data_IF_666284587852
#
_entry.id   IF_666284587852
#
_cell.length_a   1.000
_cell.length_b   1.000
_cell.length_c   1.000
_cell.angle_alpha   90.00
_cell.angle_beta   90.00
_cell.angle_gamma   90.00
#
_symmetry.space_group_name_H-M   'P 1'
#
loop_
_entity.id
_entity.type
_entity.pdbx_description
1 polymer ?
#
# COMPACT_ATOMS: atom_id res chain seq x y z
N UNK A 1 13.05 -14.51 3.33
CA UNK A 1 12.22 -13.91 2.58
C UNK A 1 12.76 -13.94 1.30
N UNK A 2 12.01 -14.60 0.07
CA UNK A 2 12.78 -14.87 -1.15
C UNK A 2 12.56 -13.88 -2.01
N UNK A 3 13.58 -13.08 -2.78
CA UNK A 3 13.74 -12.23 -3.16
C UNK A 3 12.64 -12.57 -4.98
N UNK A 4 13.59 -13.70 -5.13
CA UNK A 4 12.89 -13.84 -6.56
C UNK A 4 11.43 -13.78 -6.76
N UNK A 5 10.57 -13.61 -5.52
CA UNK A 5 9.06 -13.46 -5.57
C UNK A 5 8.73 -11.87 -5.64
N UNK A 6 9.68 -10.91 -5.70
CA UNK A 6 9.41 -9.70 -5.07
C UNK A 6 9.16 -8.93 -6.74
N UNK A 7 8.67 -9.17 -7.75
CA UNK A 7 8.93 -8.61 -8.75
C UNK A 7 7.85 -8.04 -9.67
N UNK A 8 7.36 -6.76 -8.95
CA UNK A 8 6.22 -6.16 -9.05
C UNK A 8 6.74 -4.62 -8.93
N UNK A 9 6.81 -3.66 -9.56
CA UNK A 9 7.30 -2.58 -8.75
C UNK A 9 6.44 -1.39 -8.37
N UNK A 10 6.34 -1.25 -7.08
CA UNK A 10 5.50 -0.25 -6.70
C UNK A 10 6.11 1.11 -6.21
N UNK A 11 5.49 2.10 -6.15
CA UNK A 11 5.97 3.16 -5.28
C UNK A 11 5.39 3.60 -3.66
N UNK A 12 5.71 3.94 -2.48
CA UNK A 12 4.87 4.06 -1.50
C UNK A 12 5.24 5.58 -1.53
N UNK A 13 3.99 6.06 -1.38
CA UNK A 13 4.33 7.54 -1.12
C UNK A 13 3.73 8.18 0.44
N UNK A 14 4.54 9.24 0.70
CA UNK A 14 4.39 9.63 2.38
C UNK A 14 3.45 11.05 2.05
N UNK A 15 2.40 11.45 3.11
CA UNK A 15 2.11 13.12 2.89
C UNK A 15 3.04 13.53 3.33
N UNK A 16 2.90 14.72 2.58
CA UNK A 16 3.59 15.77 2.95
C UNK A 16 2.84 17.40 3.33
N UNK A 17 3.02 18.04 4.22
CA UNK A 17 2.33 19.11 4.35
C UNK A 17 2.54 20.23 4.01
N UNK A 18 1.67 20.72 3.16
CA UNK A 18 2.14 22.06 1.97
C UNK A 18 1.30 22.65 2.75
N UNK A 19 2.13 23.96 3.36
CA UNK A 19 1.38 24.60 4.68
C UNK A 19 0.97 25.89 3.49
N UNK A 20 -0.15 25.42 3.20
CA UNK A 20 -0.71 26.68 1.67
C UNK A 20 -0.92 27.90 2.64
N UNK A 21 -0.76 28.91 1.58
CA UNK A 21 -0.85 29.97 1.91
C UNK A 21 -2.58 30.50 2.67
N UNK A 22 -3.13 29.69 2.18
CA UNK A 22 -4.79 29.83 2.92
C UNK A 22 -5.00 28.88 3.65
N UNK A 23 -4.08 28.56 4.39
CA UNK A 23 -4.85 27.26 5.21
C UNK A 23 -5.12 26.53 5.09
N UNK A 24 -5.68 25.95 4.08
CA UNK A 24 -6.37 25.02 3.58
C UNK A 24 -5.20 23.64 3.50
N UNK A 25 -5.01 23.04 4.03
CA UNK A 25 -4.18 21.88 4.11
C UNK A 25 -4.67 20.59 3.55
N UNK A 26 -3.93 20.70 2.17
CA UNK A 26 -4.26 19.75 0.93
C UNK A 26 -2.88 18.97 1.28
N UNK A 27 -3.42 17.06 1.30
CA UNK A 27 -2.12 17.00 1.40
C UNK A 27 -1.45 16.61 0.16
N UNK A 28 -0.64 16.83 0.27
CA UNK A 28 0.47 16.16 -0.91
C UNK A 28 1.31 15.22 -0.70
N UNK A 29 1.36 14.47 -1.27
CA UNK A 29 2.57 12.97 -1.63
C UNK A 29 3.31 12.84 -2.26
N UNK A 30 4.80 12.40 -1.77
CA UNK A 30 6.10 12.65 -2.24
C UNK A 30 6.42 10.99 -1.80
N UNK A 31 7.04 11.01 -3.42
CA UNK A 31 7.39 9.44 -2.67
C UNK A 31 8.38 9.04 -1.98
N UNK A 32 8.83 7.96 -0.79
CA UNK A 32 8.54 7.81 -0.34
C UNK A 32 9.99 6.40 -0.52
N UNK A 33 9.90 5.86 -1.02
CA UNK A 33 10.65 4.47 -1.88
C UNK A 33 9.93 3.83 -2.94
N UNK A 34 10.73 3.31 -3.49
CA UNK A 34 9.90 2.92 -4.98
C UNK A 34 10.85 1.45 -4.76
N UNK A 35 10.00 -0.02 -4.49
CA UNK A 35 10.54 -1.07 -4.30
C UNK A 35 9.97 -2.03 -4.72
N UNK A 36 10.45 -3.44 -4.98
CA UNK A 36 9.64 -4.53 -5.72
C UNK A 36 8.52 -5.26 -4.63
N UNK A 37 8.04 -5.52 -5.01
CA UNK A 37 7.03 -6.21 -4.18
C UNK A 37 6.41 -7.36 -4.94
N UNK A 38 6.40 -8.11 -3.73
CA UNK A 38 5.25 -9.53 -4.18
C UNK A 38 3.71 -9.11 -3.96
N UNK A 39 3.00 -8.96 -4.95
CA UNK A 39 1.18 -8.46 -4.54
C UNK A 39 0.77 -9.49 -4.77
N UNK A 40 -0.22 -9.89 -3.94
CA UNK A 40 -1.31 -11.13 -3.96
C UNK A 40 -2.48 -10.12 -3.59
N UNK A 41 -3.29 -10.30 -4.48
CA UNK A 41 -4.87 -9.60 -4.18
C UNK A 41 -5.98 -10.57 -3.63
N UNK A 42 -6.48 -10.33 -2.52
CA UNK A 42 -6.94 -11.01 -1.45
C UNK A 42 -8.35 -10.73 -1.92
N UNK A 43 -8.98 -10.82 -2.92
CA UNK A 43 -10.04 -10.81 -2.88
C UNK A 43 -10.77 -11.68 -2.47
N UNK A 44 -11.67 -11.97 -1.89
CA UNK A 44 -12.92 -12.47 -1.06
C UNK A 44 -13.44 -13.30 -2.05
N UNK A 45 -12.80 -14.17 -2.47
CA UNK A 45 -13.83 -14.73 -3.35
C UNK A 45 -14.37 -15.23 -2.33
N UNK A 46 -14.32 -15.29 -1.23
CA UNK A 46 -15.12 -15.56 -0.41
C UNK A 46 -16.29 -15.28 -0.47
N UNK A 47 -16.33 -14.23 -0.79
CA UNK A 47 -17.40 -13.21 -0.36
C UNK A 47 -18.15 -13.33 -0.97
N UNK A 48 -19.04 -14.01 -0.91
CA UNK A 48 -19.90 -13.83 -1.56
C UNK A 48 -21.10 -13.31 -1.28
N UNK A 49 -21.25 -12.47 -0.77
CA UNK A 49 -22.36 -11.70 -0.35
C UNK A 49 -22.18 -11.14 -1.71
N UNK A 50 -21.36 -11.19 -2.84
CA UNK A 50 -20.89 -10.27 -3.65
C UNK A 50 -22.02 -9.65 -4.10
N UNK A 51 -22.96 -9.67 -3.98
CA UNK A 51 -24.36 -8.80 -4.33
C UNK A 51 -23.27 -7.14 -3.76
N UNK A 52 -23.52 -7.09 -2.68
CA UNK A 52 -23.09 -6.24 -2.29
C UNK A 52 -21.48 -5.47 -2.21
N UNK A 53 -21.25 -5.36 -2.75
CA UNK A 53 -19.83 -5.29 -2.89
C UNK A 53 -19.25 -4.89 -3.22
N UNK A 54 -19.10 -4.45 -3.40
CA UNK A 54 -17.78 -4.28 -3.59
C UNK A 54 -17.11 -4.06 -3.47
N UNK A 55 -16.39 -3.77 -3.93
CA UNK A 55 -15.36 -3.51 -4.81
C UNK A 55 -14.22 -3.22 -3.67
N UNK A 56 -13.71 -2.81 -2.28
CA UNK A 56 -12.81 -3.26 -2.17
C UNK A 56 -11.94 -4.13 -2.40
N UNK A 57 -11.00 -4.12 -3.35
CA UNK A 57 -10.62 -5.34 -3.13
C UNK A 57 -9.03 -5.26 -2.30
N UNK A 58 -9.18 -5.91 -1.06
CA UNK A 58 -7.76 -5.85 -0.35
C UNK A 58 -6.74 -6.61 -0.81
N UNK A 59 -5.31 -5.66 -1.21
CA UNK A 59 -4.16 -6.66 -1.95
C UNK A 59 -3.16 -6.44 -0.61
N UNK A 60 -2.06 -7.27 -0.83
CA UNK A 60 -1.14 -7.63 0.35
C UNK A 60 0.20 -7.72 -0.38
N UNK A 61 0.86 -6.58 -0.25
CA UNK A 61 1.94 -6.26 -0.92
C UNK A 61 3.39 -6.72 0.35
N UNK A 62 4.00 -7.78 -0.28
CA UNK A 62 5.00 -8.15 0.67
C UNK A 62 6.53 -7.38 -0.12
N UNK A 63 7.10 -6.74 0.67
CA UNK A 63 8.34 -6.16 0.67
C UNK A 63 9.62 -6.30 1.52
N UNK A 64 10.60 -5.85 0.90
CA UNK A 64 12.06 -5.69 2.03
C UNK A 64 11.74 -4.92 2.88
N UNK A 65 12.57 -5.32 3.77
CA UNK A 65 12.04 -4.06 5.20
C UNK A 65 12.45 -2.84 4.65
N UNK A 66 11.61 -1.61 5.37
CA UNK A 66 11.26 -0.22 5.02
C UNK A 66 11.72 0.35 6.48
N UNK A 67 12.89 0.43 6.70
CA UNK A 67 12.55 1.58 7.61
C UNK A 67 11.70 2.73 7.81
N UNK A 68 11.28 2.82 8.85
CA UNK A 68 10.04 4.27 8.59
C UNK A 68 8.34 3.94 7.75
N UNK A 69 8.28 2.93 7.53
CA UNK A 69 7.03 2.49 6.86
C UNK A 69 6.23 3.31 8.31
N UNK A 70 5.29 3.77 7.39
CA UNK A 70 3.91 3.65 8.66
C UNK A 70 2.68 3.68 7.65
N UNK A 71 1.26 3.44 8.08
CA UNK A 71 -0.02 3.78 7.97
C UNK A 71 -0.13 5.09 7.16
N UNK A 72 0.69 5.68 7.61
CA UNK A 72 -0.03 7.21 6.70
C UNK A 72 0.25 6.78 5.50
N UNK A 73 1.14 6.21 4.69
CA UNK A 73 1.75 5.90 3.65
C UNK A 73 0.73 5.43 2.91
N UNK A 74 0.50 5.72 1.57
CA UNK A 74 -0.13 5.06 0.39
C UNK A 74 0.83 4.07 -0.81
N UNK A 75 0.20 3.08 -1.15
CA UNK A 75 0.56 2.96 -2.49
C UNK A 75 0.35 2.60 -3.59
N UNK A 76 1.13 3.38 -5.08
CA UNK A 76 1.07 3.65 -6.03
C UNK A 76 1.45 2.01 -7.12
N UNK A 77 0.86 1.61 -7.58
CA UNK A 77 0.32 0.54 -7.97
C UNK A 77 -0.12 -0.13 -9.56
N UNK A 78 0.97 -0.08 -10.86
CA UNK A 78 -0.20 -0.36 -11.75
C UNK A 78 -1.06 0.75 -11.91
N UNK A 79 -0.81 1.62 -11.79
CA UNK A 79 -2.18 3.45 -12.36
C UNK A 79 -2.83 3.44 -11.00
N UNK A 80 -3.29 2.58 -10.05
CA UNK A 80 -4.04 2.58 -8.74
C UNK A 80 -3.49 2.73 -7.71
N UNK A 81 -4.25 3.60 -7.00
CA UNK A 81 -3.66 4.20 -5.22
C UNK A 81 -4.35 3.37 -4.04
N UNK A 82 -3.69 2.38 -3.26
CA UNK A 82 -3.76 2.14 -2.38
C UNK A 82 -3.84 2.43 -0.70
N UNK A 83 -4.93 2.74 -0.06
CA UNK A 83 -4.48 3.15 1.38
C UNK A 83 -4.07 1.81 2.14
N UNK A 84 -3.01 2.22 3.08
CA UNK A 84 -2.43 0.76 3.78
C UNK A 84 -3.03 0.61 5.08
N UNK A 85 -3.56 -0.58 5.44
CA UNK A 85 -4.26 -0.63 6.48
C UNK A 85 -3.81 -1.16 7.32
N UNK A 86 -2.81 -1.97 6.92
CA UNK A 86 -1.63 -2.63 8.11
C UNK A 86 -0.42 -3.16 7.94
N UNK A 87 0.72 -3.28 8.46
CA UNK A 87 1.77 -3.58 7.96
C UNK A 87 2.36 -4.19 9.47
N UNK A 88 3.08 -5.59 8.60
CA UNK A 88 3.43 -6.86 9.38
C UNK A 88 4.65 -7.29 9.38
N UNK A 89 5.53 -6.79 10.41
CA UNK A 89 6.71 -7.43 9.88
C UNK A 89 7.08 -8.95 9.98
N UNK A 90 8.10 -8.78 8.89
CA UNK A 90 8.22 -10.67 8.43
C UNK A 90 9.90 -10.86 8.93
N UNK A 91 9.30 -11.75 10.05
CA UNK A 91 10.86 -12.50 10.55
C UNK A 91 11.85 -11.21 11.55
N UNK A 92 12.83 -10.94 11.46
CA UNK A 92 13.44 -10.53 11.78
C UNK A 92 14.40 -9.11 11.22
N UNK A 93 13.02 -8.01 11.32
CA UNK A 93 13.26 -6.83 10.05
C UNK A 93 13.74 -7.81 8.94
N UNK A 94 13.44 -8.54 8.00
CA UNK A 94 13.64 -9.09 7.20
C UNK A 94 12.77 -8.60 5.98
N UNK A 95 11.16 -8.10 6.35
CA UNK A 95 10.61 -7.52 5.81
C UNK A 95 8.93 -7.23 6.01
N UNK A 96 8.06 -6.62 4.91
CA UNK A 96 6.87 -6.43 5.61
C UNK A 96 6.00 -6.84 5.05
N UNK A 97 4.96 -7.50 5.11
CA UNK A 97 3.67 -7.91 4.82
C UNK A 97 2.76 -6.21 4.94
N UNK A 98 2.50 -5.84 4.02
CA UNK A 98 1.52 -4.25 3.81
C UNK A 98 -0.01 -4.82 3.23
N UNK A 99 -1.14 -4.46 3.95
CA UNK A 99 -2.12 -4.84 3.62
C UNK A 99 -3.07 -3.78 2.91
N UNK A 100 -3.60 -3.64 1.85
CA UNK A 100 -4.09 -2.12 1.82
C UNK A 100 -5.19 -2.46 0.80
N UNK A 101 -5.85 -1.49 0.78
CA UNK A 101 -6.96 -1.41 -0.43
C UNK A 101 -7.43 -0.17 -1.37
N UNK A 102 -7.85 -0.82 -2.43
CA UNK A 102 -7.82 0.03 -3.37
C UNK A 102 -8.50 1.34 -3.48
N UNK A 103 -7.94 2.47 -3.16
CA UNK A 103 -8.94 3.67 -3.39
C UNK A 103 -9.66 4.19 -4.63
N UNK A 104 -10.91 3.80 -4.19
CA UNK A 104 -11.95 4.20 -5.44
C UNK A 104 -12.72 5.61 -5.21
N UNK A 105 -12.01 6.27 -6.80
CA UNK A 105 -12.93 7.34 -6.41
C UNK A 105 -13.73 7.53 -7.87
#
# INVERSE_FOLDING_TARGET
>A
MKAGRLNRRIIIQEPTEARGATGQSTPNWSTFRTVWADVKTLTGSENLDADQFVAKADTKFRVRYLSGLTRKMRISYNGDLYNILSIAEIGFKEGHDIRAEAIVE
#
